data_IF_491924432237
#
_entry.id   IF_491924432237
#
_cell.length_a   1.000
_cell.length_b   1.000
_cell.length_c   1.000
_cell.angle_alpha   90.00
_cell.angle_beta   90.00
_cell.angle_gamma   90.00
#
_symmetry.space_group_name_H-M   'P 1'
#
loop_
_entity.id
_entity.type
_entity.pdbx_description
1 polymer ?
#
# COMPACT_ATOMS: atom_id res chain seq x y z
N UNK A 1 -10.71 15.51 -16.80
CA UNK A 1 -10.15 15.47 -15.80
C UNK A 1 -11.28 15.61 -14.73
N UNK A 2 -11.76 15.10 -13.62
CA UNK A 2 -12.87 15.15 -12.66
C UNK A 2 -12.53 15.34 -11.74
N UNK A 3 -12.83 16.48 -10.73
CA UNK A 3 -12.89 16.25 -9.42
C UNK A 3 -14.32 15.78 -8.55
N UNK A 4 -13.89 15.03 -7.45
CA UNK A 4 -15.55 13.98 -7.21
C UNK A 4 -14.95 14.14 -5.55
N UNK A 5 -16.25 14.15 -4.88
CA UNK A 5 -16.15 13.75 -3.37
C UNK A 5 -16.80 12.12 -2.98
N UNK A 6 -15.96 11.36 -2.14
CA UNK A 6 -16.70 10.24 -1.54
C UNK A 6 -16.40 10.05 -0.71
N UNK A 7 -17.95 9.57 0.07
CA UNK A 7 -17.80 9.78 1.57
C UNK A 7 -18.57 8.42 1.97
N UNK A 8 -18.07 8.13 3.31
CA UNK A 8 -18.28 7.02 4.12
C UNK A 8 -19.03 7.17 5.20
N UNK A 9 -20.15 7.31 5.32
CA UNK A 9 -21.02 7.00 6.47
C UNK A 9 -20.85 6.24 7.63
N UNK A 10 -20.88 6.54 8.77
CA UNK A 10 -20.35 5.40 9.81
C UNK A 10 -21.52 5.63 10.92
N UNK A 11 -22.28 4.40 10.75
CA UNK A 11 -23.24 4.52 11.98
C UNK A 11 -23.46 2.73 12.53
N UNK A 12 -23.07 3.02 14.27
CA UNK A 12 -23.14 1.50 14.94
C UNK A 12 -22.35 0.27 13.98
N UNK A 13 -21.66 0.81 14.18
CA UNK A 13 -20.60 -0.52 12.84
C UNK A 13 -20.86 -0.97 11.53
N UNK A 14 -21.90 0.03 11.42
CA UNK A 14 -22.08 -0.24 9.81
C UNK A 14 -21.66 1.44 8.92
N UNK A 15 -21.83 0.83 7.41
CA UNK A 15 -21.20 2.11 6.39
C UNK A 15 -22.21 2.14 5.65
N UNK A 16 -22.95 3.76 5.60
CA UNK A 16 -24.13 3.59 4.31
C UNK A 16 -23.43 3.61 2.78
N UNK A 17 -24.06 2.46 2.03
CA UNK A 17 -23.66 2.70 0.86
C UNK A 17 -24.35 2.76 -0.22
N UNK A 18 -24.06 2.92 -1.31
CA UNK A 18 -25.14 2.94 -2.80
C UNK A 18 -24.43 2.01 -3.66
N UNK A 19 -25.83 1.28 -3.86
CA UNK A 19 -25.19 0.09 -4.98
C UNK A 19 -26.18 0.67 -6.20
N UNK A 20 -25.24 1.11 -7.01
CA UNK A 20 -25.21 1.61 -8.21
C UNK A 20 -25.81 0.41 -9.19
N UNK A 21 -27.40 1.02 -9.27
CA UNK A 21 -28.35 -0.44 -10.55
C UNK A 21 -29.39 0.26 -11.26
N UNK A 22 -29.38 1.63 -11.42
CA UNK A 22 -30.34 2.48 -12.53
C UNK A 22 -29.31 2.90 -13.53
N UNK A 23 -28.27 2.85 -13.88
CA UNK A 23 -27.88 3.05 -14.72
C UNK A 23 -27.38 2.21 -15.63
N UNK A 24 -27.50 1.74 -16.62
CA UNK A 24 -26.87 0.59 -17.36
C UNK A 24 -25.20 0.80 -18.30
N UNK A 25 -25.21 2.30 -17.94
CA UNK A 25 -23.81 2.56 -19.04
C UNK A 25 -22.56 3.47 -17.76
N UNK A 26 -22.79 3.51 -16.84
CA UNK A 26 -22.36 3.19 -15.44
C UNK A 26 -21.14 2.36 -15.65
N UNK A 27 -20.03 3.17 -15.72
CA UNK A 27 -18.85 2.36 -14.91
C UNK A 27 -18.87 1.86 -13.76
N UNK A 28 -19.81 2.34 -13.09
CA UNK A 28 -19.90 1.64 -11.42
C UNK A 28 -21.17 0.57 -11.41
N UNK A 29 -21.81 0.45 -12.72
CA UNK A 29 -22.85 -0.60 -12.74
C UNK A 29 -22.74 -1.77 -11.91
N UNK A 30 -23.52 -2.20 -10.85
CA UNK A 30 -23.58 -3.44 -10.22
C UNK A 30 -22.43 -3.50 -9.21
N UNK A 31 -21.80 -2.32 -8.52
CA UNK A 31 -21.02 -2.04 -7.50
C UNK A 31 -21.62 -0.75 -6.79
N UNK A 32 -20.94 -1.67 -4.95
CA UNK A 32 -20.82 -0.26 -3.84
C UNK A 32 -20.12 0.44 -4.10
N UNK A 33 -20.62 1.69 -3.59
CA UNK A 33 -19.69 2.85 -3.21
C UNK A 33 -19.70 3.46 -2.42
N UNK A 34 -19.58 4.39 -2.18
CA UNK A 34 -19.55 5.32 -0.79
C UNK A 34 -20.67 6.85 -1.83
N UNK A 35 -21.37 6.90 -0.90
CA UNK A 35 -22.26 8.44 -1.56
C UNK A 35 -21.02 9.87 -1.68
N UNK A 36 -21.82 10.25 -2.91
CA UNK A 36 -21.02 11.54 -2.99
C UNK A 36 -20.78 11.69 -4.81
N UNK A 37 -20.51 13.00 -5.40
CA UNK A 37 -20.45 12.98 -6.74
C UNK A 37 -19.25 14.06 -7.09
N UNK A 38 -19.74 14.68 -8.32
CA UNK A 38 -18.64 15.39 -9.19
C UNK A 38 -18.75 16.99 -8.14
N UNK A 39 -18.15 17.63 -8.29
CA UNK A 39 -17.63 18.85 -8.15
C UNK A 39 -18.74 20.01 -8.92
N UNK A 40 -19.49 20.97 -8.11
CA UNK A 40 -19.61 21.98 -9.00
C UNK A 40 -18.32 23.42 -8.87
N UNK A 41 -18.55 24.28 -9.95
CA UNK A 41 -17.93 25.62 -10.18
C UNK A 41 -17.32 25.93 -9.02
N UNK A 42 -16.21 25.98 -8.24
CA UNK A 42 -16.12 26.94 -6.93
C UNK A 42 -16.06 26.04 -6.09
N UNK A 43 -16.86 25.14 -6.19
CA UNK A 43 -17.04 24.22 -4.48
C UNK A 43 -15.64 23.99 -3.93
N UNK A 44 -15.06 24.03 -2.65
CA UNK A 44 -14.35 23.03 -2.16
C UNK A 44 -14.88 21.41 -1.58
N UNK A 45 -13.52 21.11 -1.47
CA UNK A 45 -14.03 19.65 -1.48
C UNK A 45 -15.11 18.99 -0.39
N UNK A 46 -15.11 20.07 0.86
CA UNK A 46 -15.88 19.93 1.69
C UNK A 46 -17.46 20.38 1.16
N UNK A 47 -18.04 21.65 0.86
CA UNK A 47 -18.94 22.08 0.51
C UNK A 47 -19.69 21.04 -0.93
N UNK A 48 -18.75 20.35 -1.52
CA UNK A 48 -19.04 18.48 -2.63
C UNK A 48 -19.37 18.03 -1.73
N UNK A 49 -18.77 17.48 -0.88
CA UNK A 49 -18.91 16.46 -0.01
C UNK A 49 -20.60 16.86 0.73
N UNK A 50 -20.52 17.99 1.15
CA UNK A 50 -22.07 18.50 1.91
C UNK A 50 -23.07 18.61 1.30
N UNK A 51 -22.82 18.53 0.00
CA UNK A 51 -24.12 19.11 -1.29
C UNK A 51 -24.20 17.17 -1.57
N UNK A 52 -23.12 17.09 -1.79
CA UNK A 52 -24.01 15.35 -2.57
C UNK A 52 -24.48 14.17 -1.38
N UNK A 53 -23.80 14.65 -0.19
CA UNK A 53 -24.22 13.79 0.98
C UNK A 53 -26.13 14.65 1.00
N UNK A 54 -26.17 15.63 1.17
CA UNK A 54 -27.50 15.83 1.24
C UNK A 54 -28.63 15.70 0.17
N UNK A 55 -28.50 15.74 -0.58
CA UNK A 55 -28.71 15.58 -2.54
C UNK A 55 -29.24 14.20 -2.08
N UNK A 56 -28.36 13.29 -2.03
CA UNK A 56 -28.41 11.92 -2.11
C UNK A 56 -29.00 10.85 -0.87
N UNK A 57 -28.74 11.32 0.37
CA UNK A 57 -29.70 10.60 1.52
C UNK A 57 -30.30 11.65 2.37
N UNK A 58 -30.29 13.15 1.95
CA UNK A 58 -31.00 14.06 3.34
C UNK A 58 -30.51 14.22 4.68
N UNK A 59 -29.13 13.82 4.96
CA UNK A 59 -28.38 14.19 5.92
C UNK A 59 -27.79 15.25 6.02
N UNK A 60 -27.45 15.88 6.86
CA UNK A 60 -26.96 17.10 7.27
C UNK A 60 -25.58 16.42 7.79
N UNK A 61 -24.46 16.63 8.08
CA UNK A 61 -22.94 16.66 8.44
C UNK A 61 -22.87 17.90 9.29
N UNK A 62 -22.55 16.87 10.82
CA UNK A 62 -22.10 17.25 11.89
C UNK A 62 -20.82 17.28 12.21
N UNK A 63 -20.22 16.03 11.76
CA UNK A 63 -18.59 15.56 12.14
C UNK A 63 -18.31 14.34 11.12
N UNK A 64 -16.89 15.22 10.08
CA UNK A 64 -16.35 14.63 9.16
C UNK A 64 -14.66 14.70 9.85
N UNK A 65 -14.24 13.32 8.77
CA UNK A 65 -13.02 13.42 8.79
C UNK A 65 -12.76 13.56 7.37
N UNK A 66 -11.60 14.55 6.59
CA UNK A 66 -11.31 14.37 5.11
C UNK A 66 -9.74 13.43 5.07
N UNK A 67 -10.41 12.37 4.45
CA UNK A 67 -8.87 11.26 4.75
C UNK A 67 -7.74 11.18 4.16
N UNK A 68 -8.24 11.85 2.50
CA UNK A 68 -7.02 11.15 1.64
C UNK A 68 -7.88 11.79 0.22
N UNK A 69 -6.74 12.11 -0.80
CA UNK A 69 -7.17 12.22 -2.61
C UNK A 69 -6.95 10.64 -3.53
N UNK A 70 -7.58 10.33 -4.22
CA UNK A 70 -7.35 9.14 -4.79
C UNK A 70 -7.55 9.52 -5.81
N UNK A 71 -5.94 9.68 -6.84
CA UNK A 71 -6.21 9.62 -8.80
C UNK A 71 -6.61 8.48 -9.12
N UNK A 72 -7.72 8.48 -9.86
CA UNK A 72 -8.19 6.83 -10.05
C UNK A 72 -8.05 7.18 -11.78
N UNK A 73 -7.43 6.05 -12.20
CA UNK A 73 -7.34 6.48 -14.01
C UNK A 73 -7.49 5.18 -14.31
N UNK A 74 -8.53 5.31 -15.54
CA UNK A 74 -8.62 4.72 -16.22
C UNK A 74 -8.77 4.63 -17.65
N UNK A 75 -8.81 3.56 -18.63
CA UNK A 75 -8.52 3.44 -20.29
C UNK A 75 -10.51 4.08 -20.37
N UNK A 76 -10.95 3.59 -20.06
CA UNK A 76 -12.65 3.43 -19.61
C UNK A 76 -13.21 4.73 -19.35
N UNK A 77 -12.61 5.74 -19.14
CA UNK A 77 -13.09 6.71 -18.51
C UNK A 77 -11.91 8.02 -18.11
N UNK A 78 -12.96 9.31 -17.49
CA UNK A 78 -11.51 10.59 -17.46
C UNK A 78 -10.65 10.03 -16.42
N UNK A 79 -9.55 10.67 -15.89
CA UNK A 79 -9.01 10.70 -14.89
C UNK A 79 -9.48 11.42 -14.00
N UNK A 80 -9.69 10.70 -12.67
CA UNK A 80 -10.81 11.53 -11.74
C UNK A 80 -9.73 11.86 -10.02
N UNK A 81 -9.86 12.61 -9.82
CA UNK A 81 -9.97 12.73 -8.31
C UNK A 81 -10.90 12.91 -7.44
N UNK A 82 -10.70 11.59 -6.75
CA UNK A 82 -11.13 11.53 -5.53
C UNK A 82 -11.05 12.11 -4.65
N UNK A 83 -11.71 12.85 -3.85
CA UNK A 83 -11.62 13.34 -2.15
C UNK A 83 -12.34 12.92 -1.39
N UNK A 84 -11.68 11.91 -0.49
CA UNK A 84 -12.38 10.59 0.31
C UNK A 84 -12.52 11.20 1.68
N UNK A 85 -13.72 11.09 2.26
CA UNK A 85 -14.44 11.44 3.81
C UNK A 85 -14.77 10.29 3.82
N UNK A 86 -15.03 10.47 5.66
CA UNK A 86 -15.52 9.61 7.04
C UNK A 86 -16.45 10.30 7.41
N UNK A 87 -17.44 10.21 7.54
CA UNK A 87 -18.77 11.49 8.10
C UNK A 87 -19.18 10.17 9.60
N UNK A 88 -19.06 10.47 10.92
CA UNK A 88 -19.31 10.32 11.79
C UNK A 88 -20.01 10.93 12.62
N UNK A 89 -21.07 12.20 12.25
CA UNK A 89 -21.88 12.71 13.18
C UNK A 89 -22.65 13.46 12.00
N UNK A 90 -23.48 12.88 11.97
CA UNK A 90 -24.73 13.56 11.37
C UNK A 90 -26.47 13.43 11.95
N UNK A 91 -27.44 14.36 11.42
CA UNK A 91 -28.42 14.14 11.90
C UNK A 91 -29.43 14.07 10.62
N UNK A 92 -30.89 13.66 10.30
CA UNK A 92 -31.96 13.52 9.44
C UNK A 92 -33.02 14.38 10.09
N UNK A 93 -33.64 15.10 8.81
CA UNK A 93 -34.73 15.73 8.85
C UNK A 93 -35.49 15.49 10.38
N UNK A 94 -35.92 14.53 10.92
CA UNK A 94 -36.84 14.01 11.76
C UNK A 94 -35.58 14.70 13.04
N UNK A 95 -34.60 14.87 13.45
CA UNK A 95 -34.01 14.75 14.72
C UNK A 95 -33.40 13.36 14.89
N UNK A 96 -33.31 12.31 14.42
CA UNK A 96 -32.80 11.40 14.58
C UNK A 96 -30.95 11.83 14.08
N UNK A 97 -30.31 11.56 15.74
CA UNK A 97 -28.51 12.01 15.69
C UNK A 97 -27.77 11.05 15.40
N UNK A 98 -26.73 10.87 15.17
CA UNK A 98 -25.65 10.34 15.42
C UNK A 98 -24.34 10.78 15.53
N UNK A 99 -23.41 10.84 16.40
CA UNK A 99 -22.10 11.04 17.34
C UNK A 99 -20.87 10.40 17.60
N UNK A 100 -20.06 10.81 16.72
CA UNK A 100 -18.79 9.40 16.87
C UNK A 100 -19.23 8.29 16.54
N UNK A 101 -20.02 8.05 15.30
CA UNK A 101 -20.28 6.93 14.65
C UNK A 101 -21.29 6.34 15.57
N UNK A 102 -21.95 6.38 16.62
CA UNK A 102 -23.39 6.08 17.39
C UNK A 102 -24.90 7.06 17.57
N UNK A 103 -25.26 5.90 16.89
CA UNK A 103 -26.82 6.66 17.70
C UNK A 103 -26.87 7.08 18.77
N UNK A 104 -27.31 8.56 19.33
CA UNK A 104 -27.81 9.15 20.37
C UNK A 104 -29.43 8.82 20.68
N UNK A 105 -29.34 8.55 22.45
CA UNK A 105 -30.72 8.64 22.53
C UNK A 105 -31.86 7.52 22.71
N UNK A 106 -30.62 6.15 21.89
CA UNK A 106 -31.09 4.99 21.78
C UNK A 106 -31.24 4.72 19.96
N UNK A 107 -31.88 3.49 19.77
CA UNK A 107 -31.99 3.16 18.11
C UNK A 107 -33.38 3.72 17.27
N UNK A 108 -32.64 5.15 17.24
CA UNK A 108 -33.39 5.79 16.27
C UNK A 108 -33.27 5.44 14.87
N UNK A 109 -34.54 4.96 14.21
CA UNK A 109 -34.43 4.60 13.01
C UNK A 109 -33.88 6.03 11.56
N UNK A 110 -32.51 5.97 11.36
CA UNK A 110 -32.08 7.41 10.15
C UNK A 110 -33.30 6.97 9.09
N UNK A 111 -34.19 8.06 8.90
CA UNK A 111 -34.57 8.16 7.29
C UNK A 111 -33.57 8.84 6.23
N UNK A 112 -33.48 8.08 5.36
CA UNK A 112 -33.09 8.29 3.97
C UNK A 112 -33.73 8.65 3.13
N UNK A 113 -33.22 9.66 2.05
CA UNK A 113 -34.68 10.17 1.07
C UNK A 113 -34.13 8.98 0.27
N UNK A 114 -34.29 8.71 -1.14
CA UNK A 114 -34.45 8.16 -2.11
C UNK A 114 -33.02 8.53 -3.26
N UNK A 115 -32.52 8.02 -3.06
CA UNK A 115 -31.82 8.48 -4.14
C UNK A 115 -31.61 8.06 -5.81
N UNK A 116 -31.62 8.86 -6.51
CA UNK A 116 -32.14 8.37 -8.31
C UNK A 116 -30.63 7.70 -8.77
N UNK A 117 -30.06 7.51 -8.07
CA UNK A 117 -28.64 6.60 -8.94
C UNK A 117 -28.38 5.15 -8.34
N UNK A 118 -29.42 4.48 -7.37
CA UNK A 118 -29.47 3.15 -6.60
C UNK A 118 -30.21 3.25 -5.59
N UNK A 119 -29.64 2.15 -5.03
CA UNK A 119 -30.01 1.80 -3.30
C UNK A 119 -29.16 1.82 -2.39
N UNK A 120 -29.83 2.65 -1.26
CA UNK A 120 -28.66 3.37 0.02
C UNK A 120 -28.84 2.07 0.96
N UNK A 121 -27.95 1.38 1.07
CA UNK A 121 -28.04 0.50 2.57
C UNK A 121 -27.23 0.84 3.68
N UNK A 122 -27.26 0.46 4.76
CA UNK A 122 -26.47 0.38 5.75
C UNK A 122 -25.83 -1.57 5.89
N UNK A 123 -24.60 -1.28 5.48
CA UNK A 123 -23.59 -2.61 5.78
C UNK A 123 -23.22 -2.70 6.82
N UNK A 124 -22.61 -3.48 7.24
CA UNK A 124 -21.94 -3.91 8.76
C UNK A 124 -20.16 -4.18 8.03
N UNK A 125 -19.74 -3.17 8.42
CA UNK A 125 -18.19 -3.12 8.03
C UNK A 125 -17.53 -4.28 7.43
N UNK A 126 -18.12 -5.38 8.42
CA UNK A 126 -17.16 -6.80 7.89
C UNK A 126 -17.80 -7.42 6.76
N UNK A 127 -19.11 -6.70 5.89
CA UNK A 127 -19.25 -6.89 5.02
C UNK A 127 -18.87 -6.21 3.60
N UNK A 128 -18.07 -5.29 3.75
CA UNK A 128 -17.76 -4.29 2.78
C UNK A 128 -16.30 -5.17 1.74
N UNK A 129 -15.64 -6.08 2.54
CA UNK A 129 -14.57 -6.44 1.45
C UNK A 129 -15.34 -7.83 0.72
N UNK A 130 -17.24 -8.24 0.88
CA UNK A 130 -17.77 -9.18 0.23
C UNK A 130 -18.41 -9.23 -0.54
N UNK A 131 -18.51 -7.74 -0.50
CA UNK A 131 -19.95 -6.66 -1.89
C UNK A 131 -19.06 -6.90 -2.78
N UNK A 132 -19.90 -6.49 -4.00
CA UNK A 132 -18.68 -5.73 -5.35
C UNK A 132 -18.65 -4.34 -5.51
N UNK A 133 -17.28 -3.91 -5.74
CA UNK A 133 -16.60 -3.15 -5.80
C UNK A 133 -15.24 -2.98 -6.64
N UNK A 134 -14.87 -1.43 -6.60
CA UNK A 134 -13.51 -1.93 -7.04
C UNK A 134 -12.09 -2.26 -6.52
N UNK A 135 -11.68 -2.71 -7.11
CA UNK A 135 -10.20 -3.69 -6.37
C UNK A 135 -9.56 -2.89 -5.43
N UNK A 136 -9.10 -1.48 -6.13
CA UNK A 136 -8.95 -0.59 -5.46
C UNK A 136 -9.23 -0.07 -3.58
N UNK A 137 -10.73 -0.28 -4.60
CA UNK A 137 -11.28 0.30 -2.88
C UNK A 137 -11.27 -0.41 -1.58
N UNK A 138 -10.63 -1.56 -1.50
CA UNK A 138 -10.31 -1.70 -0.47
C UNK A 138 -9.02 -1.56 0.11
N UNK A 139 -7.91 -1.15 -0.18
CA UNK A 139 -7.20 -0.41 0.14
C UNK A 139 -7.15 0.91 0.97
N UNK A 140 -8.20 1.88 0.27
CA UNK A 140 -8.48 2.54 1.12
C UNK A 140 -9.53 2.74 2.06
N UNK A 141 -10.65 1.67 1.92
CA UNK A 141 -11.91 1.42 2.85
C UNK A 141 -10.12 0.70 3.82
N UNK A 142 -10.17 0.25 4.26
CA UNK A 142 -9.39 -0.27 5.60
C UNK A 142 -8.02 0.88 6.21
N UNK A 143 -8.02 1.92 5.09
CA UNK A 143 -7.45 3.37 5.74
C UNK A 143 -8.17 4.27 6.41
N UNK A 144 -9.30 4.23 6.27
CA UNK A 144 -10.37 5.47 6.19
C UNK A 144 -11.42 4.74 7.11
N UNK A 145 -11.47 3.66 7.10
CA UNK A 145 -12.55 3.03 8.40
C UNK A 145 -11.72 3.06 9.65
N UNK A 146 -10.47 2.85 9.41
CA UNK A 146 -9.72 3.13 10.82
C UNK A 146 -9.65 4.17 11.47
N UNK A 147 -9.17 4.27 12.75
CA UNK A 147 -9.74 5.68 12.96
C UNK A 147 -8.34 6.80 13.50
N UNK A 148 -7.50 6.50 12.96
CA UNK A 148 -6.12 7.32 13.37
C UNK A 148 -5.15 7.65 11.93
N UNK A 149 -5.75 6.70 10.88
CA UNK A 149 -4.90 7.37 9.44
C UNK A 149 -4.78 8.48 9.01
N UNK A 150 -3.41 8.92 8.84
CA UNK A 150 -3.76 10.04 8.06
C UNK A 150 -4.21 10.48 7.34
N UNK A 151 -3.42 11.55 6.88
CA UNK A 151 -4.22 12.22 5.28
C UNK A 151 -3.18 11.49 4.49
N UNK A 152 -3.58 10.75 3.58
CA UNK A 152 -2.43 10.11 2.57
C UNK A 152 -3.12 10.34 1.10
N UNK A 153 -2.22 10.36 0.15
CA UNK A 153 -2.44 10.29 -1.39
C UNK A 153 -2.27 8.68 -2.09
N UNK A 154 -3.35 8.62 -3.10
CA UNK A 154 -3.49 7.00 -3.18
C UNK A 154 -3.51 7.57 -5.24
N UNK A 155 -2.90 6.33 -5.71
CA UNK A 155 -2.79 6.34 -7.43
C UNK A 155 -3.21 4.83 -7.83
N UNK A 156 -4.46 4.75 -8.41
CA UNK A 156 -5.10 3.53 -8.65
C UNK A 156 -5.14 3.39 -10.38
N UNK A 157 -4.85 2.43 -10.73
CA UNK A 157 -4.83 2.18 -12.93
C UNK A 157 -5.15 1.52 -12.67
N UNK A 158 -6.48 1.29 -13.27
CA UNK A 158 -7.29 0.51 -14.25
C UNK A 158 -7.07 0.30 -15.56
N UNK A 159 -7.14 -1.08 -16.21
CA UNK A 159 -6.71 -1.73 -17.44
C UNK A 159 -8.31 -2.63 -18.04
N UNK A 160 -9.43 -1.81 -18.66
CA UNK A 160 -10.37 -3.13 -18.73
C UNK A 160 -10.97 -3.40 -17.62
N UNK A 161 -11.08 -2.37 -16.44
CA UNK A 161 -11.79 -2.46 -15.07
C UNK A 161 -11.29 -3.72 -14.32
N UNK A 162 -9.53 -3.91 -14.57
CA UNK A 162 -8.95 -4.47 -13.64
C UNK A 162 -7.93 -3.48 -13.37
N UNK A 163 -7.98 -3.51 -11.93
CA UNK A 163 -6.79 -3.06 -11.08
C UNK A 163 -5.05 -3.92 -11.34
N UNK A 164 -4.42 -2.91 -12.20
CA UNK A 164 -3.24 -2.83 -13.21
C UNK A 164 -2.25 -2.37 -11.64
N UNK A 165 -2.21 -1.20 -11.45
CA UNK A 165 -1.15 -0.65 -10.63
C UNK A 165 -2.04 0.39 -9.17
N UNK A 166 -1.42 0.31 -7.86
CA UNK A 166 -1.69 0.62 -6.94
C UNK A 166 -0.32 1.32 -5.71
N UNK A 167 -0.42 2.96 -6.17
CA UNK A 167 0.28 3.28 -4.91
C UNK A 167 -0.54 4.29 -3.88
N UNK A 168 0.55 4.41 -2.88
CA UNK A 168 -0.16 4.97 -1.27
C UNK A 168 1.08 6.01 -1.13
N UNK A 169 1.39 7.23 -0.58
CA UNK A 169 1.94 8.05 -0.42
C UNK A 169 3.61 7.70 -0.74
N UNK A 170 3.69 7.33 -2.11
CA UNK A 170 4.94 7.13 -2.93
C UNK A 170 5.54 5.43 -2.65
N UNK A 171 4.91 4.82 -1.81
CA UNK A 171 5.24 3.44 -1.89
C UNK A 171 4.35 2.48 -2.82
N UNK A 172 4.45 2.30 -3.65
CA UNK A 172 3.64 1.08 -4.68
C UNK A 172 3.53 -0.06 -4.35
N UNK A 173 1.98 -0.21 -4.45
CA UNK A 173 1.59 -1.52 -3.92
C UNK A 173 1.24 -2.59 -5.63
N UNK A 174 1.59 -3.78 -5.17
CA UNK A 174 2.19 -5.19 -6.09
C UNK A 174 0.93 -5.75 -6.62
N UNK A 175 -0.25 -5.69 -7.55
CA UNK A 175 -0.79 -6.21 -7.15
C UNK A 175 -0.93 -7.62 -8.33
N UNK A 176 -1.47 -8.74 -7.96
CA UNK A 176 -1.80 -10.02 -8.58
C UNK A 176 -2.81 -11.04 -8.92
N UNK A 177 -2.95 -11.86 -9.38
CA UNK A 177 -3.89 -12.61 -9.34
C UNK A 177 -5.06 -12.79 -8.03
N UNK A 178 -4.43 -12.97 -7.15
CA UNK A 178 -5.16 -13.34 -5.97
C UNK A 178 -4.77 -12.15 -4.69
N UNK A 179 -3.73 -11.31 -4.79
CA UNK A 179 -2.87 -10.57 -3.80
C UNK A 179 -2.71 -9.38 -3.90
N UNK A 180 -2.85 -8.25 -3.13
CA UNK A 180 -2.43 -6.95 -2.63
C UNK A 180 -1.13 -6.96 -1.78
N UNK A 181 -0.56 -6.58 -2.09
CA UNK A 181 0.95 -6.29 -1.45
C UNK A 181 0.94 -4.73 -1.36
N UNK A 182 0.25 -4.53 -0.12
CA UNK A 182 0.27 -3.02 0.55
C UNK A 182 1.30 -2.36 1.62
N UNK A 183 1.70 -1.21 1.42
CA UNK A 183 2.27 -1.36 2.99
C UNK A 183 1.80 -1.29 4.06
N UNK A 184 2.19 -1.81 4.90
CA UNK A 184 1.43 -2.06 6.67
C UNK A 184 0.72 -0.50 7.20
N UNK A 185 0.09 -0.99 7.70
CA UNK A 185 -0.87 0.15 8.45
C UNK A 185 -0.74 -0.24 10.20
N UNK A 186 -1.08 0.78 10.77
CA UNK A 186 -1.15 0.83 12.11
C UNK A 186 -2.26 -0.01 12.48
N UNK A 187 -3.57 0.10 12.40
CA UNK A 187 -4.54 -0.88 12.13
C UNK A 187 -4.54 -2.49 12.33
N UNK A 188 -3.37 -2.79 11.37
CA UNK A 188 -2.96 -4.00 11.01
C UNK A 188 -2.68 -4.89 12.07
N UNK A 189 -2.39 -3.80 13.26
CA UNK A 189 -1.82 -4.64 14.35
C UNK A 189 -2.15 -5.63 15.28
N UNK A 190 -3.57 -5.56 14.96
CA UNK A 190 -4.57 -6.89 16.09
C UNK A 190 -4.66 -8.17 14.44
N UNK A 191 -4.47 -7.97 13.10
CA UNK A 191 -4.28 -9.43 12.47
C UNK A 191 -2.73 -9.67 12.63
N UNK A 192 -2.22 -8.40 12.84
CA UNK A 192 -0.76 -9.65 12.37
C UNK A 192 -0.33 -10.18 14.11
N UNK A 193 -0.77 -9.45 15.25
CA UNK A 193 -1.12 -10.47 16.36
C UNK A 193 -1.34 -11.90 16.47
N UNK A 194 -2.55 -11.65 16.03
CA UNK A 194 -3.24 -13.16 15.86
C UNK A 194 -2.56 -14.29 15.05
N UNK A 195 -1.72 -13.72 13.72
CA UNK A 195 -0.30 -14.39 13.18
C UNK A 195 0.54 -15.06 13.93
N UNK A 196 1.39 -13.68 14.67
CA UNK A 196 2.33 -13.56 14.89
C UNK A 196 2.44 -14.35 16.34
N UNK A 197 1.46 -14.59 17.10
CA UNK A 197 1.78 -14.85 18.29
C UNK A 197 1.57 -16.28 18.21
N UNK A 198 1.50 -16.97 16.67
CA UNK A 198 1.71 -18.59 16.65
C UNK A 198 3.06 -19.00 17.06
N UNK A 199 3.54 -19.62 17.76
CA UNK A 199 4.84 -20.19 17.73
C UNK A 199 5.53 -20.90 16.53
N UNK A 200 4.87 -21.41 15.53
CA UNK A 200 5.28 -22.13 14.43
C UNK A 200 5.57 -21.02 12.94
N UNK A 201 5.26 -19.59 13.13
CA UNK A 201 5.29 -18.72 12.10
C UNK A 201 7.24 -18.15 12.88
N UNK A 202 6.75 -17.25 13.82
CA UNK A 202 8.09 -16.05 14.05
C UNK A 202 9.18 -17.04 14.15
N UNK A 203 9.34 -18.36 15.09
CA UNK A 203 10.92 -18.76 15.50
C UNK A 203 11.46 -19.64 14.18
N UNK A 204 10.18 -19.79 12.97
CA UNK A 204 10.55 -20.21 11.47
C UNK A 204 10.98 -19.24 10.60
N UNK A 205 10.71 -17.75 10.99
CA UNK A 205 11.11 -16.61 10.41
C UNK A 205 12.17 -15.51 11.36
N UNK A 206 12.92 -16.23 12.54
CA UNK A 206 14.13 -15.55 12.42
C UNK A 206 12.97 -14.71 14.07
N UNK A 207 12.54 -15.08 14.71
CA UNK A 207 11.66 -13.88 15.94
C UNK A 207 10.90 -14.43 16.48
N UNK A 208 11.11 -14.37 17.97
CA UNK A 208 9.79 -15.10 18.95
C UNK A 208 8.54 -14.33 18.86
N UNK A 209 7.26 -15.11 19.33
CA UNK A 209 5.97 -14.90 18.95
C UNK A 209 5.38 -13.71 19.47
N UNK A 210 4.92 -13.18 19.45
CA UNK A 210 4.63 -11.49 19.95
C UNK A 210 3.47 -11.88 20.93
N UNK A 211 3.46 -10.88 21.88
CA UNK A 211 2.91 -11.49 23.19
C UNK A 211 1.67 -10.58 23.17
N UNK A 212 1.78 -9.39 22.67
CA UNK A 212 0.21 -8.68 22.45
C UNK A 212 -0.12 -7.50 21.25
N UNK A 213 -0.93 -7.00 21.01
CA UNK A 213 -1.07 -6.01 19.96
C UNK A 213 -0.78 -5.42 19.94
N UNK A 214 0.28 -4.81 21.22
CA UNK A 214 0.96 -3.22 21.54
C UNK A 214 2.01 -3.55 20.75
N UNK A 215 2.56 -4.78 21.01
CA UNK A 215 4.12 -5.19 20.51
C UNK A 215 4.18 -4.80 18.96
N UNK A 216 2.58 -5.93 18.63
CA UNK A 216 2.44 -5.81 16.57
C UNK A 216 2.70 -4.20 16.44
N UNK A 217 2.12 -3.64 16.77
CA UNK A 217 1.93 -2.50 16.94
C UNK A 217 3.14 -1.23 16.66
N UNK A 218 4.07 -2.29 17.57
CA UNK A 218 5.70 -1.65 17.54
C UNK A 218 6.19 -1.74 16.33
N UNK A 219 5.76 -3.12 16.00
CA UNK A 219 6.89 -3.91 14.94
C UNK A 219 6.58 -3.31 13.49
N UNK A 220 5.02 -2.70 13.60
CA UNK A 220 4.56 -2.26 11.85
C UNK A 220 5.37 -1.03 12.02
N UNK A 221 5.02 -0.22 13.00
CA UNK A 221 6.03 1.38 13.01
C UNK A 221 7.40 1.07 12.94
N UNK A 222 7.97 -0.12 13.92
CA UNK A 222 9.92 -0.07 13.60
C UNK A 222 10.53 -0.64 12.02
N UNK A 223 9.59 -2.03 12.07
CA UNK A 223 10.38 -2.97 11.50
C UNK A 223 9.55 -2.90 9.81
N UNK A 224 8.10 -3.35 10.20
CA UNK A 224 7.28 -3.44 8.91
C UNK A 224 6.76 -2.09 8.13
N UNK A 225 7.01 -0.96 8.56
CA UNK A 225 6.51 0.25 7.76
C UNK A 225 7.92 1.09 6.58
N UNK A 226 8.92 -0.18 6.47
CA UNK A 226 10.04 0.29 5.77
C UNK A 226 9.71 -0.02 4.37
N UNK A 227 10.66 0.90 3.57
CA UNK A 227 10.33 0.65 1.91
C UNK A 227 10.41 -0.70 1.88
N UNK A 228 9.51 -1.04 0.82
CA UNK A 228 9.73 -2.38 0.21
C UNK A 228 9.24 -3.61 1.40
N UNK A 229 8.87 -3.44 2.36
CA UNK A 229 8.28 -4.82 2.84
C UNK A 229 6.63 -4.57 2.88
N UNK A 230 6.24 -5.39 2.58
CA UNK A 230 4.38 -5.57 1.98
C UNK A 230 3.94 -6.18 3.15
N UNK A 231 2.56 -5.84 3.89
CA UNK A 231 1.44 -6.67 4.05
C UNK A 231 1.07 -7.47 2.62
N UNK A 232 0.89 -8.96 3.02
CA UNK A 232 0.21 -9.58 1.70
C UNK A 232 -1.34 -9.62 2.69
N UNK A 233 -2.51 -9.08 1.66
CA UNK A 233 -3.72 -8.98 1.39
C UNK A 233 -4.27 -9.68 0.22
N UNK A 234 -4.95 -10.85 0.88
CA UNK A 234 -6.07 -11.23 -0.44
C UNK A 234 -6.92 -10.13 -1.16
N UNK A 235 -7.24 -10.21 -2.30
CA UNK A 235 -8.46 -9.24 -2.68
C UNK A 235 -9.50 -9.07 -2.60
N UNK A 236 -10.05 -10.39 -1.74
CA UNK A 236 -10.97 -10.49 -1.12
C UNK A 236 -12.03 -10.40 0.49
N UNK A 237 -10.18 -10.01 1.04
CA UNK A 237 -10.69 -9.28 2.53
C UNK A 237 -9.78 -8.23 2.73
N UNK A 238 -9.65 -7.61 3.50
CA UNK A 238 -8.81 -6.45 4.23
C UNK A 238 -7.61 -6.75 4.82
N UNK A 239 -7.78 -8.09 5.82
CA UNK A 239 -6.74 -8.18 6.88
C UNK A 239 -5.38 -8.73 6.12
N UNK A 240 -4.23 -8.22 6.82
CA UNK A 240 -2.76 -8.91 6.40
C UNK A 240 -3.00 -10.15 6.94
N UNK A 241 -2.42 -11.27 5.79
CA UNK A 241 -1.89 -12.67 5.94
C UNK A 241 -0.63 -13.14 6.16
N UNK A 242 0.07 -12.11 6.11
CA UNK A 242 1.68 -12.81 5.94
C UNK A 242 2.36 -10.88 5.60
N UNK A 243 3.84 -11.54 4.84
CA UNK A 243 4.57 -10.41 5.11
C UNK A 243 5.73 -11.03 3.99
N UNK A 244 6.07 -9.95 3.47
CA UNK A 244 6.96 -10.28 2.61
C UNK A 244 8.02 -9.17 1.77
N UNK A 245 9.12 -9.24 1.70
CA UNK A 245 9.83 -7.68 1.37
C UNK A 245 11.51 -7.99 1.17
N UNK A 246 11.87 -6.65 0.95
CA UNK A 246 13.12 -6.74 0.36
C UNK A 246 13.82 -5.67 1.23
N UNK A 247 15.18 -6.53 1.74
CA UNK A 247 15.60 -5.49 2.89
C UNK A 247 17.12 -5.58 2.73
N UNK A 248 18.15 -4.87 3.51
CA UNK A 248 20.00 -5.55 3.14
C UNK A 248 19.67 -4.86 1.95
N UNK A 249 19.62 -3.73 1.40
CA UNK A 249 19.94 -3.62 0.40
C UNK A 249 21.52 -3.09 0.08
N UNK A 250 22.39 -3.49 -1.06
CA UNK A 250 23.58 -3.49 -0.83
C UNK A 250 24.25 -3.42 -2.55
N UNK A 251 25.10 -2.93 -2.79
CA UNK A 251 26.10 -2.71 -3.86
C UNK A 251 27.15 -3.66 -3.87
N UNK A 252 27.27 -4.42 -4.64
CA UNK A 252 28.53 -5.37 -5.16
C UNK A 252 28.99 -5.09 -5.79
N UNK A 253 30.37 -5.41 -6.02
CA UNK A 253 31.76 -5.65 -6.95
C UNK A 253 31.13 -6.88 -8.44
N UNK A 254 32.42 -6.61 -9.15
CA UNK A 254 32.01 -7.52 -10.07
C UNK A 254 32.48 -8.77 -9.33
N UNK A 255 33.40 -8.96 -8.89
CA UNK A 255 34.02 -10.62 -7.98
C UNK A 255 32.93 -10.48 -6.65
N UNK A 256 31.96 -10.09 -6.39
CA UNK A 256 30.86 -9.81 -5.38
C UNK A 256 31.51 -9.63 -3.99
N UNK A 257 32.57 -8.52 -4.24
CA UNK A 257 33.08 -7.51 -2.52
C UNK A 257 32.17 -6.65 -2.63
N UNK A 258 31.65 -6.43 -1.28
CA UNK A 258 30.82 -5.67 -0.60
C UNK A 258 31.46 -4.19 -0.54
N UNK A 259 30.65 -3.13 -1.35
CA UNK A 259 31.08 -1.58 -1.71
C UNK A 259 29.97 -0.98 -0.75
N UNK A 260 28.90 -1.03 -0.81
CA UNK A 260 28.02 -0.36 -0.14
C UNK A 260 27.28 -0.94 0.68
N UNK A 261 26.48 -0.79 1.88
CA UNK A 261 24.94 -0.90 2.16
C UNK A 261 24.43 0.15 1.85
N UNK A 262 22.89 0.22 1.76
CA UNK A 262 22.05 1.71 2.30
C UNK A 262 21.69 1.35 3.52
N UNK A 263 21.93 2.82 4.23
CA UNK A 263 20.62 2.91 5.21
C UNK A 263 19.22 3.22 4.49
N UNK A 264 18.58 2.20 4.89
CA UNK A 264 17.30 2.31 4.63
C UNK A 264 16.81 3.04 4.94
N UNK A 265 17.26 3.75 6.16
CA UNK A 265 16.03 5.11 7.13
C UNK A 265 16.68 6.22 6.56
N UNK A 266 17.56 6.62 5.56
CA UNK A 266 18.17 8.03 5.37
C UNK A 266 17.34 8.29 3.61
N UNK A 267 16.70 7.63 2.73
CA UNK A 267 16.93 7.59 1.28
C UNK A 267 15.49 6.90 1.03
N UNK A 268 14.35 7.28 0.36
CA UNK A 268 13.58 6.44 -0.64
C UNK A 268 14.20 6.47 -1.98
N UNK A 269 15.27 6.91 -1.85
CA UNK A 269 15.80 7.15 -3.36
C UNK A 269 17.20 6.03 -3.49
N UNK A 270 17.17 4.82 -3.90
CA UNK A 270 18.69 3.97 -4.15
C UNK A 270 19.53 4.60 -4.36
N UNK A 271 19.51 6.01 -5.50
CA UNK A 271 20.71 6.57 -6.31
C UNK A 271 21.64 7.39 -5.30
N UNK A 272 20.58 8.11 -3.98
CA UNK A 272 21.41 9.23 -3.39
C UNK A 272 22.69 8.82 -2.23
N UNK A 273 23.10 7.54 -2.85
CA UNK A 273 24.71 7.28 -2.03
C UNK A 273 25.53 7.30 -2.96
N UNK A 274 25.36 8.04 -3.81
CA UNK A 274 26.69 8.37 -5.29
C UNK A 274 27.18 9.71 -4.72
N UNK A 275 26.80 10.53 -3.94
CA UNK A 275 26.93 12.18 -4.06
C UNK A 275 27.45 11.85 -2.72
N UNK A 276 28.73 11.58 -2.04
CA UNK A 276 29.71 11.67 -1.17
C UNK A 276 30.58 11.34 -0.84
N UNK A 277 31.89 11.85 -1.19
CA UNK A 277 33.22 12.35 -1.05
C UNK A 277 33.63 13.20 -1.96
N UNK A 278 33.20 14.33 -1.71
CA UNK A 278 33.97 15.07 -2.63
C UNK A 278 34.32 16.50 -1.75
N UNK A 279 35.42 16.39 -0.74
CA UNK A 279 35.66 17.86 0.12
C UNK A 279 35.73 19.43 -0.70
N UNK A 280 35.05 19.81 -0.38
CA UNK A 280 35.13 21.38 -0.30
C UNK A 280 35.26 22.03 0.65
N UNK A 281 36.49 22.64 1.74
CA UNK A 281 36.71 23.08 2.34
C UNK A 281 36.63 24.10 1.83
N UNK A 282 36.58 25.57 2.38
CA UNK A 282 36.39 27.15 1.21
C UNK A 282 35.44 28.01 1.85
N UNK A 283 36.08 28.86 2.47
CA UNK A 283 35.39 30.43 3.10
C UNK A 283 35.10 30.99 2.31
N UNK A 284 33.93 31.74 2.67
CA UNK A 284 33.79 33.46 2.25
C UNK A 284 32.81 33.87 1.54
N UNK A 285 31.89 34.31 1.67
CA UNK A 285 30.83 35.40 1.10
C UNK A 285 31.61 36.67 0.51
N UNK A 286 31.14 37.15 -0.38
CA UNK A 286 29.77 38.36 -0.03
C UNK A 286 28.63 38.73 -0.85
N UNK A 287 27.74 39.40 -0.60
CA UNK A 287 26.20 39.83 -0.97
C UNK A 287 26.89 40.57 -2.16
N UNK A 288 26.16 40.61 -3.48
CA UNK A 288 25.86 41.80 -3.81
C UNK A 288 24.91 41.90 -5.19
N UNK A 289 23.92 42.76 -5.41
CA UNK A 289 22.26 42.50 -6.32
C UNK A 289 22.72 43.08 -7.77
N UNK A 290 21.48 42.75 -8.15
CA UNK A 290 20.74 43.41 -9.29
C UNK A 290 20.63 42.86 -10.50
N UNK A 291 19.34 42.47 -11.06
CA UNK A 291 19.21 42.59 -12.70
C UNK A 291 17.97 41.08 -13.27
N UNK A 292 17.06 41.99 -12.96
CA UNK A 292 16.24 41.45 -13.90
C UNK A 292 15.85 41.52 -15.26
N UNK A 293 15.56 40.24 -15.96
CA UNK A 293 15.93 40.58 -17.39
C UNK A 293 14.93 39.07 -17.58
N UNK A 294 13.76 39.30 -17.85
CA UNK A 294 13.14 38.15 -18.63
C UNK A 294 13.44 37.35 -20.21
N UNK A 295 13.06 36.10 -20.56
CA UNK A 295 12.99 36.57 -21.65
C UNK A 295 12.26 35.16 -22.28
N UNK A 296 10.83 36.02 -23.38
CA UNK A 296 10.22 35.48 -24.23
C UNK A 296 10.32 33.86 -24.49
N UNK A 297 8.42 33.82 -24.26
CA UNK A 297 8.15 32.49 -24.86
C UNK A 297 8.49 31.49 -26.03
N UNK A 298 9.20 30.58 -25.77
CA UNK A 298 9.62 29.47 -26.61
C UNK A 298 8.88 28.24 -26.13
N UNK A 299 8.49 27.74 -27.11
CA UNK A 299 7.26 26.23 -27.48
C UNK A 299 7.85 25.01 -26.49
N UNK A 300 7.56 24.66 -25.20
CA UNK A 300 8.01 23.33 -25.00
C UNK A 300 7.17 22.51 -25.40
N UNK A 301 7.92 21.81 -26.44
CA UNK A 301 7.70 20.43 -26.76
C UNK A 301 7.80 19.46 -26.02
N UNK A 302 7.02 18.80 -25.04
CA UNK A 302 6.87 17.85 -24.17
C UNK A 302 7.19 16.34 -24.93
N UNK A 303 8.38 15.95 -24.81
CA UNK A 303 8.39 15.11 -25.36
C UNK A 303 7.90 13.60 -24.32
N UNK A 304 7.11 12.99 -24.77
CA UNK A 304 6.00 11.97 -24.57
C UNK A 304 7.08 10.74 -23.36
N UNK A 305 6.02 10.35 -22.64
CA UNK A 305 6.64 9.33 -21.70
C UNK A 305 7.34 8.38 -21.93
N UNK A 306 8.05 7.97 -23.04
CA UNK A 306 8.50 7.01 -23.30
C UNK A 306 10.06 6.61 -22.86
N UNK A 307 9.88 5.89 -22.30
CA UNK A 307 11.31 4.69 -21.17
C UNK A 307 12.07 5.72 -20.33
N UNK A 308 11.55 5.78 -19.10
CA UNK A 308 12.48 5.84 -18.33
C UNK A 308 13.13 4.52 -17.82
N UNK A 309 14.38 4.03 -18.37
CA UNK A 309 15.49 3.32 -17.93
C UNK A 309 15.46 3.20 -16.67
N UNK A 310 15.32 1.87 -16.04
CA UNK A 310 15.34 1.78 -14.29
C UNK A 310 16.63 2.21 -14.09
N UNK A 311 17.00 2.78 -12.86
CA UNK A 311 17.80 2.83 -11.92
C UNK A 311 19.13 1.53 -12.27
N UNK A 312 19.40 0.58 -12.84
CA UNK A 312 20.14 -0.07 -13.30
C UNK A 312 20.80 0.32 -14.29
N UNK A 313 20.12 1.02 -15.33
CA UNK A 313 21.27 1.67 -16.24
C UNK A 313 22.13 2.66 -15.77
N UNK A 314 22.18 2.97 -14.83
CA UNK A 314 23.38 4.08 -14.60
C UNK A 314 24.37 3.58 -12.99
N UNK A 315 24.78 2.31 -13.18
CA UNK A 315 25.45 1.61 -12.61
C UNK A 315 26.77 1.23 -13.17
N UNK A 316 27.62 1.68 -13.01
CA UNK A 316 28.76 1.03 -13.62
C UNK A 316 29.20 -0.32 -14.28
N UNK A 317 29.69 -1.02 -15.29
CA UNK A 317 29.37 -2.58 -15.57
C UNK A 317 30.37 -2.81 -14.22
N UNK A 318 29.46 -4.21 -14.59
CA UNK A 318 30.24 -4.71 -13.28
C UNK A 318 29.52 -4.42 -11.76
N UNK A 319 29.20 -3.57 -11.61
CA UNK A 319 28.30 -3.42 -10.09
C UNK A 319 26.86 -3.63 -10.36
N UNK A 320 26.66 -4.34 -8.82
CA UNK A 320 25.39 -5.10 -9.45
C UNK A 320 24.79 -4.36 -7.58
N UNK A 321 23.39 -4.36 -7.81
CA UNK A 321 22.81 -3.68 -7.13
C UNK A 321 21.74 -5.39 -6.41
N UNK A 322 21.89 -5.67 -5.26
CA UNK A 322 21.21 -7.01 -4.11
C UNK A 322 20.55 -6.59 -3.37
N UNK A 323 19.88 -6.95 -2.84
CA UNK A 323 19.00 -7.59 -1.52
C UNK A 323 18.55 -8.38 -0.44
N UNK A 324 18.05 -8.90 0.14
CA UNK A 324 17.71 -9.60 1.03
C UNK A 324 16.52 -10.11 0.85
N UNK A 325 15.96 -11.15 0.63
CA UNK A 325 14.66 -11.64 0.96
C UNK A 325 13.91 -12.12 2.23
N UNK A 326 13.16 -11.75 2.42
CA UNK A 326 11.95 -12.24 3.77
C UNK A 326 10.67 -12.10 3.87
N UNK A 327 10.10 -13.04 4.39
CA UNK A 327 9.04 -13.32 4.40
C UNK A 327 8.32 -14.38 5.61
N UNK A 328 6.95 -14.34 5.47
CA UNK A 328 5.74 -15.10 7.04
C UNK A 328 4.64 -15.06 6.37
N UNK A 329 3.84 -16.00 6.50
CA UNK A 329 2.73 -16.55 6.21
C UNK A 329 2.12 -17.35 7.36
N UNK A 330 0.50 -16.52 7.60
CA UNK A 330 -0.23 -17.44 9.16
C UNK A 330 -0.38 -18.74 8.15
N UNK A 331 -0.11 -19.67 9.37
CA UNK A 331 -0.81 -21.26 9.05
C UNK A 331 -2.04 -21.34 8.29
N UNK A 332 -3.50 -20.88 8.43
CA UNK A 332 -4.29 -20.84 7.64
C UNK A 332 -4.13 -21.29 6.42
N UNK A 333 -2.86 -20.39 5.32
CA UNK A 333 -2.94 -19.80 4.67
C UNK A 333 -1.88 -20.66 3.77
N UNK A 334 -1.52 -21.89 4.68
CA UNK A 334 -0.40 -22.53 4.22
C UNK A 334 -0.58 -23.48 2.83
N UNK A 335 0.23 -23.74 2.12
CA UNK A 335 0.24 -24.92 0.57
C UNK A 335 -0.57 -24.65 -0.23
N UNK A 336 -1.37 -23.30 -0.12
CA UNK A 336 -2.03 -22.54 -1.29
C UNK A 336 -1.44 -21.84 -2.65
N UNK A 337 -0.30 -21.55 -2.39
CA UNK A 337 1.20 -21.28 -3.34
C UNK A 337 0.83 -19.82 -3.28
N UNK A 338 0.09 -19.18 -1.91
CA UNK A 338 -0.01 -17.77 -1.60
C UNK A 338 1.85 -17.26 -1.72
N UNK A 339 2.18 -17.59 -0.91
CA UNK A 339 3.66 -17.06 -0.57
C UNK A 339 4.60 -16.96 -1.78
N UNK A 340 4.46 -18.21 -2.66
CA UNK A 340 4.93 -18.57 -4.08
C UNK A 340 4.73 -17.15 -5.17
N UNK A 341 3.70 -16.62 -4.97
CA UNK A 341 2.75 -15.77 -5.68
C UNK A 341 3.40 -14.38 -5.51
N UNK A 342 3.55 -14.42 -4.07
CA UNK A 342 3.62 -12.67 -3.69
C UNK A 342 5.46 -12.59 -3.54
N UNK A 343 6.12 -13.69 -3.46
CA UNK A 343 7.62 -13.41 -4.08
C UNK A 343 8.00 -13.64 -5.09
N UNK A 344 7.05 -13.84 -6.07
CA UNK A 344 7.46 -13.90 -7.74
C UNK A 344 7.16 -12.35 -8.16
N UNK A 345 5.62 -11.84 -7.55
CA UNK A 345 5.81 -10.46 -7.86
C UNK A 345 6.74 -9.25 -7.51
N UNK A 346 6.94 -9.61 -6.03
CA UNK A 346 8.26 -8.98 -5.43
C UNK A 346 9.49 -9.16 -6.04
N UNK A 347 9.61 -10.01 -6.27
CA UNK A 347 11.24 -10.20 -7.40
C UNK A 347 11.16 -9.62 -8.76
N UNK A 348 9.71 -9.48 -9.44
CA UNK A 348 9.36 -8.71 -10.51
C UNK A 348 9.83 -7.17 -10.82
N UNK A 349 9.47 -6.95 -9.53
CA UNK A 349 9.12 -5.75 -9.15
C UNK A 349 10.75 -5.16 -8.52
N UNK A 350 11.33 -5.74 -7.95
CA UNK A 350 12.95 -5.77 -7.49
C UNK A 350 13.59 -5.93 -8.94
N UNK A 351 13.62 -6.34 -9.71
CA UNK A 351 14.23 -6.22 -11.53
C UNK A 351 13.73 -5.21 -12.25
N UNK A 352 12.60 -4.75 -12.23
CA UNK A 352 12.15 -3.81 -13.10
C UNK A 352 12.57 -2.18 -12.64
N UNK A 353 11.72 -2.46 -11.40
CA UNK A 353 11.21 -0.88 -11.21
C UNK A 353 12.65 -0.76 -10.13
N UNK A 354 13.38 -1.67 -9.24
CA UNK A 354 14.48 -1.09 -8.35
C UNK A 354 15.52 -1.77 -9.13
N UNK A 355 15.73 -2.25 -10.54
CA UNK A 355 17.13 -2.58 -10.65
C UNK A 355 17.63 -3.46 -10.33
N UNK A 356 17.27 -4.56 -9.31
CA UNK A 356 18.07 -5.42 -8.52
C UNK A 356 18.95 -6.21 -9.39
N UNK A 357 20.06 -6.73 -9.44
CA UNK A 357 20.30 -8.03 -10.24
C UNK A 357 20.57 -9.09 -9.93
N UNK A 358 20.22 -9.51 -8.15
CA UNK A 358 20.42 -10.68 -7.26
C UNK A 358 19.58 -10.07 -6.28
N UNK A 359 19.39 -11.53 -5.68
CA UNK A 359 18.60 -11.69 -4.53
C UNK A 359 19.06 -12.93 -3.75
N UNK A 360 19.01 -12.52 -2.42
CA UNK A 360 19.28 -13.48 -1.20
C UNK A 360 18.81 -13.95 -0.50
N UNK A 361 17.68 -15.21 -0.29
CA UNK A 361 17.04 -15.90 0.59
C UNK A 361 17.82 -16.34 1.34
N UNK A 362 17.17 -16.79 3.12
CA UNK A 362 17.81 -17.92 3.62
C UNK A 362 16.58 -18.46 4.46
N UNK A 363 16.73 -19.80 4.94
CA UNK A 363 15.89 -20.43 5.96
C UNK A 363 17.15 -21.15 6.80
N UNK A 364 16.09 -21.52 7.63
CA UNK A 364 17.15 -21.89 8.77
C UNK A 364 17.06 -23.90 8.49
N UNK A 365 17.91 -24.71 8.87
CA UNK A 365 17.91 -26.35 8.51
C UNK A 365 16.02 -27.01 9.03
N UNK A 366 16.26 -27.66 8.17
CA UNK A 366 14.80 -28.32 8.49
C UNK A 366 13.84 -27.66 8.14
N UNK A 367 13.51 -26.50 7.66
CA UNK A 367 12.66 -25.45 7.25
C UNK A 367 12.17 -25.82 6.10
N UNK A 368 11.59 -27.08 5.34
CA UNK A 368 11.25 -27.48 4.06
C UNK A 368 10.53 -26.88 3.20
N UNK A 369 9.02 -26.02 4.31
CA UNK A 369 8.41 -25.01 3.89
C UNK A 369 9.05 -23.47 2.74
N UNK A 370 9.64 -23.08 3.55
CA UNK A 370 10.72 -21.83 3.39
C UNK A 370 11.57 -21.98 1.77
N UNK A 371 12.29 -23.44 2.01
CA UNK A 371 12.91 -23.92 0.39
C UNK A 371 12.13 -24.21 -0.49
N UNK A 372 11.26 -24.91 -0.02
CA UNK A 372 9.83 -25.12 -1.13
C UNK A 372 9.43 -23.76 -2.06
N UNK A 373 9.07 -22.74 -1.25
CA UNK A 373 9.19 -21.10 -1.75
C UNK A 373 10.39 -21.10 -2.99
N UNK A 374 11.49 -20.52 -1.62
CA UNK A 374 12.57 -20.39 -3.02
C UNK A 374 12.62 -21.01 -3.97
N UNK A 375 12.95 -22.51 -3.86
CA UNK A 375 12.92 -23.54 -5.07
C UNK A 375 11.92 -23.10 -6.30
N UNK A 376 10.59 -22.62 -6.05
CA UNK A 376 9.71 -22.50 -6.77
C UNK A 376 10.05 -21.33 -7.93
N UNK A 377 10.52 -20.24 -6.73
CA UNK A 377 11.19 -19.33 -7.50
C UNK A 377 12.09 -19.27 -8.49
N UNK A 378 13.08 -19.95 -8.13
CA UNK A 378 14.48 -20.03 -8.68
C UNK A 378 15.37 -20.27 -7.98
N UNK A 379 15.78 -19.61 -6.83
CA UNK A 379 16.66 -19.58 -5.91
C UNK A 379 17.72 -20.86 -5.78
N UNK A 380 18.98 -20.91 -5.75
CA UNK A 380 19.51 -22.29 -5.84
C UNK A 380 20.81 -21.70 -4.64
N UNK A 381 21.26 -23.03 -4.20
CA UNK A 381 21.86 -23.05 -3.04
C UNK A 381 23.06 -22.28 -3.11
N UNK A 382 23.60 -21.48 -2.25
CA UNK A 382 24.84 -20.86 -1.99
C UNK A 382 25.62 -21.51 -1.19
N UNK A 383 25.39 -21.59 0.26
CA UNK A 383 26.45 -21.71 1.21
C UNK A 383 26.12 -22.03 2.97
N UNK A 384 25.86 -23.10 3.60
CA UNK A 384 25.45 -23.05 4.96
C UNK A 384 26.61 -22.20 6.07
N UNK A 385 25.71 -21.74 7.05
CA UNK A 385 26.18 -21.51 8.33
C UNK A 385 25.82 -22.21 9.14
N UNK A 386 27.00 -22.51 10.45
CA UNK A 386 26.68 -23.20 11.36
C UNK A 386 26.37 -22.71 12.38
N UNK A 387 25.86 -22.64 13.62
CA UNK A 387 25.88 -21.90 14.58
C UNK A 387 25.73 -20.41 14.25
N UNK A 388 24.76 -20.00 13.82
CA UNK A 388 24.77 -18.74 13.36
C UNK A 388 23.73 -18.01 14.64
N UNK A 389 24.50 -17.32 15.24
CA UNK A 389 23.59 -16.78 16.49
C UNK A 389 22.49 -16.08 15.91
N UNK A 390 21.08 -16.05 15.98
CA UNK A 390 20.01 -15.48 16.11
C UNK A 390 19.86 -14.67 17.61
N UNK A 391 19.76 -13.36 17.38
CA UNK A 391 19.52 -12.51 18.24
C UNK A 391 18.58 -12.40 18.35
N UNK A 392 17.13 -12.08 17.78
CA UNK A 392 15.47 -12.20 18.26
C UNK A 392 15.07 -13.44 18.75
N UNK A 393 15.92 -15.19 18.44
CA UNK A 393 15.68 -15.35 18.69
C UNK A 393 16.60 -16.07 20.47
N UNK A 394 17.19 -15.34 20.56
CA UNK A 394 18.76 -15.90 21.39
C UNK A 394 19.31 -16.99 21.58
N UNK A 395 19.32 -18.01 20.22
CA UNK A 395 19.45 -19.22 20.15
C UNK A 395 20.45 -19.07 18.97
N UNK A 396 21.48 -20.01 18.64
CA UNK A 396 22.23 -20.66 17.35
C UNK A 396 21.38 -21.26 16.33
N UNK A 397 21.25 -21.62 15.09
CA UNK A 397 20.55 -21.89 13.93
C UNK A 397 21.49 -22.21 13.10
N UNK A 398 21.82 -23.40 12.43
CA UNK A 398 21.75 -23.61 10.85
C UNK A 398 21.04 -23.10 9.88
N UNK A 399 22.08 -21.90 9.32
CA UNK A 399 21.25 -21.18 8.32
C UNK A 399 21.84 -21.41 6.98
N UNK A 400 20.53 -21.91 6.06
CA UNK A 400 21.29 -22.29 4.78
C UNK A 400 20.72 -21.00 3.56
N UNK A 401 22.37 -20.38 2.66
CA UNK A 401 21.85 -19.22 1.88
C UNK A 401 21.42 -19.75 0.77
N UNK A 402 20.84 -19.08 -0.04
CA UNK A 402 20.31 -19.14 -1.23
C UNK A 402 20.37 -18.31 -1.87
N UNK A 403 20.44 -18.00 -3.45
CA UNK A 403 20.97 -16.86 -4.25
C UNK A 403 19.85 -16.88 -5.85
N UNK A 404 19.58 -15.58 -6.07
CA UNK A 404 18.90 -15.75 -7.05
C UNK A 404 19.42 -14.18 -8.32
N UNK A 405 19.84 -14.87 -9.45
CA UNK A 405 20.61 -13.66 -10.31
C UNK A 405 18.68 -13.34 -11.17
N UNK A 406 18.64 -12.19 -10.89
CA UNK A 406 17.21 -11.30 -11.92
C UNK A 406 17.44 -11.53 -12.85
N UNK A 407 18.25 -11.16 -13.26
CA UNK A 407 19.06 -11.34 -15.18
C UNK A 407 18.43 -12.71 -15.78
N UNK A 408 18.51 -13.57 -15.25
CA UNK A 408 18.28 -15.37 -15.42
C UNK A 408 16.50 -15.45 -15.52
N UNK A 409 16.10 -14.73 -14.81
CA UNK A 409 14.72 -15.11 -15.02
C UNK A 409 13.77 -14.76 -16.44
N UNK A 410 12.84 -15.21 -16.61
CA UNK A 410 12.28 -15.28 -18.19
C UNK A 410 11.51 -13.89 -18.10
N UNK A 411 11.51 -13.18 -19.82
CA UNK A 411 10.93 -12.19 -19.95
C UNK A 411 9.47 -12.28 -19.29
#
# INVERSE_FOLDING_TARGET
MKETSLVHIIKDGCVLMLHRITKEHDINHGKWIGVGGKFEWGETPEECMRREVYEETGLRIDQYRYCGIVTFVSDEDDMEYMHLFTVTGFHDANGAFVRDGRSVGGAQEIRLKSCDEGVLEWLPEQMLTRIPHWAGDRIFLSMILGTQFPFFSMKLVYRKGILTHASVQEHNCLVTERLILRPWLAEDAAALYEAAKNPKIGPAAGWQPHKDVAESRKTIREVLSRPEIYAIVLRDTSDPIGAVGLQNFRIAGPDGSLISYFDERKSTDPLCCTRQDGGWDGEDAPAESAGREEPDSAERNDPGCAGRTGPASMLPEGIRLEASLGYWLAEPYWHQGIMAEAVRALLEHGRRNLGLSRVWADYFEGNEASHSVMRRAGFHFHHIEKNRYVELLGEERTTIYQVLDLKLLPE
#
